data_IF_735750185228
#
_entry.id   IF_735750185228
#
_cell.length_a   1.000
_cell.length_b   1.000
_cell.length_c   1.000
_cell.angle_alpha   90.00
_cell.angle_beta   90.00
_cell.angle_gamma   90.00
#
_symmetry.space_group_name_H-M   'P 1'
#
loop_
_entity.id
_entity.type
_entity.pdbx_description
1 polymer ?
#
# COMPACT_ATOMS: atom_id res chain seq x y z
N UNK A 1 -8.80 -0.94 -0.48
CA UNK A 1 -7.98 0.53 -0.63
C UNK A 1 -7.31 0.09 -1.77
N UNK A 2 -6.30 1.48 -2.32
CA UNK A 2 -5.46 1.88 -3.22
C UNK A 2 -4.19 2.26 -2.66
N UNK A 3 -2.88 1.81 -3.26
CA UNK A 3 -1.66 2.29 -3.21
C UNK A 3 -1.19 3.13 -4.42
N UNK A 4 -0.65 3.86 -4.22
CA UNK A 4 0.12 4.77 -5.34
C UNK A 4 1.57 3.91 -5.35
N UNK A 5 2.18 3.97 -7.10
CA UNK A 5 3.46 3.25 -7.41
C UNK A 5 3.56 5.06 -8.04
N UNK A 6 5.05 5.35 -7.45
CA UNK A 6 5.58 6.39 -7.75
C UNK A 6 7.28 6.33 -8.20
N UNK A 7 7.52 7.25 -9.25
CA UNK A 7 9.36 6.98 -9.62
C UNK A 7 9.13 7.59 -10.94
N UNK A 8 10.47 8.40 -11.43
CA UNK A 8 10.96 9.05 -12.95
C UNK A 8 11.03 7.65 -13.64
N UNK A 9 11.29 7.81 -14.77
CA UNK A 9 11.31 7.08 -16.11
C UNK A 9 12.70 6.33 -15.83
N UNK A 10 12.62 4.81 -16.52
CA UNK A 10 13.48 4.28 -16.11
C UNK A 10 14.39 3.85 -14.78
N UNK A 11 13.86 4.05 -14.02
CA UNK A 11 14.10 3.68 -12.46
C UNK A 11 13.03 2.39 -12.05
N UNK A 12 12.43 1.74 -13.10
CA UNK A 12 11.81 0.13 -13.64
C UNK A 12 10.37 0.39 -12.26
N UNK A 13 9.41 1.34 -12.55
CA UNK A 13 8.60 1.79 -12.13
C UNK A 13 7.59 0.48 -12.72
N UNK A 14 7.21 0.70 -14.25
CA UNK A 14 6.62 0.15 -15.17
C UNK A 14 6.82 -1.58 -14.62
N UNK A 15 8.22 -2.16 -14.25
CA UNK A 15 8.41 -3.61 -14.10
C UNK A 15 7.93 -3.70 -12.70
N UNK A 16 8.03 -2.97 -11.94
CA UNK A 16 7.56 -2.98 -10.36
C UNK A 16 5.85 -3.13 -10.28
N UNK A 17 5.57 -2.56 -11.14
CA UNK A 17 4.21 -2.78 -11.54
C UNK A 17 3.22 -4.03 -11.91
N UNK A 18 3.89 -4.08 -13.55
CA UNK A 18 4.03 -5.36 -14.16
C UNK A 18 4.19 -6.41 -13.37
N UNK A 19 4.91 -6.52 -12.46
CA UNK A 19 5.94 -7.63 -11.52
C UNK A 19 4.79 -8.18 -10.35
N UNK A 20 4.13 -6.81 -9.66
CA UNK A 20 3.54 -7.18 -8.68
C UNK A 20 1.65 -6.97 -8.75
N UNK A 21 1.82 -6.86 -10.44
CA UNK A 21 -0.04 -7.22 -10.73
C UNK A 21 -0.09 -8.24 -11.26
N UNK A 22 -1.31 -9.05 -11.04
CA UNK A 22 -1.37 -10.25 -12.17
C UNK A 22 -1.82 -9.44 -13.53
N UNK A 23 -2.06 -10.02 -14.65
CA UNK A 23 -3.24 -9.84 -15.32
C UNK A 23 -4.11 -9.50 -14.98
N UNK A 24 -4.87 -8.26 -15.63
CA UNK A 24 -6.19 -8.01 -15.29
C UNK A 24 -7.41 -9.12 -15.26
N UNK A 25 -7.65 -9.60 -14.02
CA UNK A 25 -8.14 -10.62 -13.43
C UNK A 25 -9.51 -10.93 -13.93
N UNK A 26 -9.54 -11.70 -15.23
CA UNK A 26 -11.36 -11.64 -15.69
C UNK A 26 -12.12 -12.11 -14.44
N UNK A 27 -12.88 -11.85 -14.13
CA UNK A 27 -14.67 -12.32 -13.85
C UNK A 27 -14.60 -12.77 -12.47
N UNK A 28 -15.28 -12.23 -11.28
CA UNK A 28 -16.23 -12.76 -10.06
C UNK A 28 -16.32 -11.01 -10.13
N UNK A 29 -17.95 -11.38 -8.93
CA UNK A 29 -18.49 -9.97 -8.52
C UNK A 29 -17.74 -9.34 -7.30
N UNK A 30 -16.89 -8.30 -7.67
CA UNK A 30 -16.46 -7.70 -6.93
C UNK A 30 -17.33 -6.23 -8.00
N UNK A 31 -17.85 -5.62 -7.18
CA UNK A 31 -18.98 -4.63 -7.54
C UNK A 31 -18.69 -3.67 -8.43
N UNK A 32 -17.38 -3.70 -8.85
CA UNK A 32 -16.78 -1.92 -9.06
C UNK A 32 -15.70 -2.34 -10.63
N UNK A 33 -16.44 -3.26 -11.46
CA UNK A 33 -14.92 -3.26 -12.54
C UNK A 33 -15.20 -2.41 -13.79
N UNK A 34 -14.84 -1.25 -13.30
CA UNK A 34 -14.08 -0.75 -14.50
C UNK A 34 -12.88 -0.04 -13.78
N UNK A 35 -12.20 -0.82 -14.63
CA UNK A 35 -10.58 -0.58 -14.36
C UNK A 35 -9.69 0.46 -15.64
N UNK A 36 -9.70 1.19 -14.32
CA UNK A 36 -8.78 2.54 -15.51
C UNK A 36 -7.20 1.82 -16.05
N UNK A 37 -6.94 2.09 -16.98
CA UNK A 37 -5.69 1.70 -17.46
C UNK A 37 -4.48 1.55 -16.96
N UNK A 38 -4.69 2.47 -15.89
CA UNK A 38 -3.37 2.82 -14.77
C UNK A 38 -3.37 1.95 -13.33
N UNK A 39 -4.77 1.02 -13.16
CA UNK A 39 -4.80 0.42 -11.59
C UNK A 39 -4.67 -1.17 -11.96
N UNK A 40 -3.99 -1.74 -10.95
CA UNK A 40 -3.83 -3.19 -11.27
C UNK A 40 -4.49 -3.88 -9.51
N UNK A 41 -4.70 -4.62 -9.91
CA UNK A 41 -4.60 -5.81 -8.88
C UNK A 41 -3.24 -6.66 -8.06
N UNK A 42 -2.45 -6.35 -7.27
CA UNK A 42 -1.51 -6.98 -6.14
C UNK A 42 -1.99 -7.57 -5.27
N UNK A 43 -1.07 -8.46 -4.49
CA UNK A 43 -1.68 -8.90 -3.52
C UNK A 43 -0.53 -9.04 -2.38
N UNK A 44 -1.15 -8.61 -1.35
CA UNK A 44 -0.23 -8.46 0.32
C UNK A 44 -0.48 -9.96 0.80
N UNK A 45 0.63 -10.82 1.31
CA UNK A 45 0.65 -12.07 1.86
C UNK A 45 1.04 -12.16 3.47
N UNK A 46 -0.33 -12.65 4.15
CA UNK A 46 0.24 -13.01 5.32
C UNK A 46 -0.14 -14.66 5.77
N UNK A 47 -0.16 -15.51 6.69
CA UNK A 47 -0.49 -16.60 7.26
C UNK A 47 -1.78 -16.80 6.87
N UNK A 48 -2.41 -17.68 6.80
CA UNK A 48 -3.34 -18.08 6.18
C UNK A 48 -4.32 -18.39 8.20
N UNK A 49 -5.03 -18.19 8.07
CA UNK A 49 -6.22 -18.61 8.88
C UNK A 49 -6.24 -20.02 9.23
N UNK A 50 -6.35 -20.65 8.32
CA UNK A 50 -6.59 -22.51 8.20
C UNK A 50 -5.37 -23.06 8.70
N UNK A 51 -4.18 -22.47 8.90
CA UNK A 51 -2.80 -22.85 9.61
C UNK A 51 -3.15 -22.83 10.98
N UNK A 52 -4.42 -22.34 11.72
CA UNK A 52 -4.88 -22.31 12.73
C UNK A 52 -5.83 -23.37 13.12
N UNK A 53 -6.44 -23.36 12.14
CA UNK A 53 -7.16 -24.74 12.46
C UNK A 53 -7.32 -26.10 11.90
N UNK A 54 -6.34 -25.99 11.45
CA UNK A 54 -5.20 -27.26 10.84
C UNK A 54 -6.20 -27.46 9.57
N UNK A 55 -7.03 -26.53 8.93
CA UNK A 55 -7.67 -26.94 7.54
C UNK A 55 -7.08 -27.12 6.51
N UNK A 56 -7.46 -28.24 6.04
CA UNK A 56 -7.11 -27.91 4.12
C UNK A 56 -8.13 -27.65 2.99
N UNK A 57 -8.45 -26.61 2.57
CA UNK A 57 -8.89 -26.33 1.36
C UNK A 57 -8.51 -25.94 0.33
N UNK A 58 -9.48 -25.32 -0.66
CA UNK A 58 -8.78 -25.74 -1.94
C UNK A 58 -9.34 -23.78 -2.48
N UNK A 59 -8.66 -22.86 -1.73
CA UNK A 59 -9.36 -21.59 -2.03
C UNK A 59 -8.16 -21.01 -2.76
N UNK A 60 -8.44 -20.57 -3.88
CA UNK A 60 -7.36 -20.02 -4.43
C UNK A 60 -6.56 -18.84 -4.54
N UNK A 61 -7.09 -18.26 -3.39
CA UNK A 61 -6.55 -17.00 -2.76
C UNK A 61 -5.48 -17.65 -1.36
N UNK A 62 -5.68 -18.93 -1.13
CA UNK A 62 -4.69 -19.61 0.00
C UNK A 62 -3.71 -20.40 -0.74
N UNK A 63 -2.34 -20.63 -1.00
CA UNK A 63 -1.61 -21.72 -1.42
C UNK A 63 -0.50 -21.78 -0.24
N UNK A 64 -0.37 -23.14 -0.01
CA UNK A 64 0.55 -23.82 0.94
C UNK A 64 0.27 -22.85 2.55
N UNK A 65 -0.84 -22.44 2.57
CA UNK A 65 -1.01 -21.32 4.41
C UNK A 65 -0.70 -20.17 4.23
N UNK A 66 -0.53 -19.64 2.89
CA UNK A 66 -0.25 -18.47 2.76
C UNK A 66 -1.82 -17.86 2.30
N UNK A 67 -1.99 -16.73 2.58
CA UNK A 67 -3.08 -16.14 2.45
C UNK A 67 -3.14 -14.95 1.54
N UNK A 68 -3.86 -14.76 0.37
CA UNK A 68 -3.37 -13.54 -0.89
C UNK A 68 -4.46 -12.37 -0.82
N UNK A 69 -3.99 -11.22 0.05
CA UNK A 69 -5.06 -10.71 0.42
C UNK A 69 -5.18 -9.62 -0.73
N UNK A 70 -6.12 -9.20 -2.09
CA UNK A 70 -6.20 -8.27 -2.94
C UNK A 70 -6.29 -6.66 -2.70
N UNK A 71 -5.24 -6.00 -2.98
CA UNK A 71 -4.57 -5.01 -3.26
C UNK A 71 -5.24 -3.94 -4.15
N UNK A 72 -5.35 -2.60 -4.42
CA UNK A 72 -5.53 -2.47 -5.62
C UNK A 72 -4.17 -1.22 -5.71
N UNK A 73 -3.36 -1.71 -6.80
CA UNK A 73 -1.64 -0.95 -7.00
C UNK A 73 -2.29 0.14 -8.48
N UNK A 74 -2.23 1.27 -8.42
CA UNK A 74 -2.32 2.36 -9.12
C UNK A 74 -0.88 2.79 -9.90
N UNK A 75 -0.43 2.80 -10.99
CA UNK A 75 0.59 3.32 -11.13
C UNK A 75 0.28 4.77 -11.73
N UNK A 76 0.96 5.78 -11.09
CA UNK A 76 1.33 7.03 -11.26
C UNK A 76 2.01 7.68 -11.99
N UNK A 77 1.60 8.47 -12.74
CA UNK A 77 2.42 8.94 -14.23
C UNK A 77 3.59 9.61 -13.48
N UNK A 78 4.49 9.20 -14.29
CA UNK A 78 6.10 9.66 -14.07
C UNK A 78 6.69 11.02 -13.27
N UNK A 79 6.47 11.94 -11.91
CA UNK A 79 6.80 12.82 -12.07
C UNK A 79 8.20 13.47 -12.36
N UNK A 80 8.53 14.58 -12.92
CA UNK A 80 9.29 15.58 -13.45
C UNK A 80 9.60 16.93 -12.61
N UNK A 81 10.80 17.29 -12.41
CA UNK A 81 11.23 18.31 -11.61
C UNK A 81 10.41 19.75 -11.79
N UNK A 82 9.82 20.15 -10.80
CA UNK A 82 9.13 21.43 -11.21
C UNK A 82 7.54 21.08 -11.07
N UNK A 83 6.90 19.70 -11.09
CA UNK A 83 5.91 19.19 -11.19
C UNK A 83 4.77 19.71 -10.16
N UNK A 84 4.85 20.68 -9.25
CA UNK A 84 4.37 21.59 -8.30
C UNK A 84 4.10 23.37 -8.77
N UNK A 85 5.03 23.59 -9.72
CA UNK A 85 4.77 24.97 -10.68
C UNK A 85 3.77 25.07 -11.79
N UNK A 86 2.48 23.92 -11.79
CA UNK A 86 1.59 24.00 -12.40
C UNK A 86 1.95 24.03 -14.13
N UNK A 87 3.06 23.13 -14.28
CA UNK A 87 3.33 22.62 -15.90
C UNK A 87 2.46 21.70 -15.94
N UNK A 88 1.51 21.88 -16.71
CA UNK A 88 0.49 20.46 -17.15
C UNK A 88 0.45 19.32 -16.67
N UNK A 89 1.22 18.46 -16.25
CA UNK A 89 1.84 16.84 -16.22
C UNK A 89 1.50 17.25 -14.33
N UNK A 90 1.92 18.05 -13.54
CA UNK A 90 1.86 17.81 -12.16
C UNK A 90 0.34 17.85 -11.83
N UNK A 91 -0.60 18.65 -12.01
CA UNK A 91 -2.06 18.48 -11.42
C UNK A 91 -2.73 17.08 -11.96
N UNK A 92 -2.20 16.34 -12.73
CA UNK A 92 -2.49 14.95 -13.40
C UNK A 92 -1.43 13.99 -12.30
N UNK A 93 -0.93 14.09 -12.48
CA UNK A 93 -0.08 13.68 -11.04
C UNK A 93 -0.61 13.19 -9.87
N UNK A 94 -0.66 14.40 -9.19
CA UNK A 94 -1.57 14.93 -7.98
C UNK A 94 -2.92 14.17 -7.88
N UNK A 95 -3.55 14.07 -8.79
CA UNK A 95 -5.07 13.64 -8.45
C UNK A 95 -4.93 11.93 -9.01
N UNK A 96 -4.18 11.58 -9.74
CA UNK A 96 -3.99 10.26 -9.46
C UNK A 96 -3.40 9.25 -7.71
N UNK A 97 -2.27 10.42 -7.76
CA UNK A 97 -1.94 10.06 -6.32
C UNK A 97 -2.67 10.69 -5.29
N UNK A 98 -3.80 11.47 -5.20
CA UNK A 98 -4.65 11.70 -4.53
C UNK A 98 -6.26 10.67 -3.90
N UNK A 99 -6.14 9.40 -4.88
CA UNK A 99 -6.62 8.56 -4.36
C UNK A 99 -6.01 7.35 -3.64
N UNK A 100 -4.63 7.28 -3.83
CA UNK A 100 -3.72 6.42 -2.57
C UNK A 100 -3.92 7.00 -1.37
N UNK A 101 -3.90 5.67 -0.64
CA UNK A 101 -3.46 5.73 1.00
C UNK A 101 -2.15 5.61 1.28
N UNK A 102 -1.73 5.17 0.44
CA UNK A 102 -0.52 5.26 1.06
C UNK A 102 0.91 5.05 -0.63
N UNK A 103 1.62 5.79 -0.30
CA UNK A 103 2.63 5.34 -1.58
C UNK A 103 4.02 4.80 -1.34
N UNK A 104 3.92 3.91 -2.92
CA UNK A 104 5.57 3.21 -2.98
C UNK A 104 6.42 4.34 -3.69
N UNK A 105 7.23 4.53 -3.63
CA UNK A 105 8.35 5.08 -4.37
C UNK A 105 9.30 4.77 -4.82
N UNK A 106 9.81 3.88 -5.84
CA UNK A 106 10.33 3.16 -6.64
C UNK A 106 11.59 4.18 -6.91
N UNK A 107 12.41 4.19 -6.17
CA UNK A 107 13.90 4.75 -6.71
C UNK A 107 14.98 3.47 -7.31
N UNK A 108 15.60 3.91 -7.99
CA UNK A 108 17.03 3.56 -8.94
C UNK A 108 17.97 4.19 -7.86
N UNK A 109 18.48 2.70 -6.88
CA UNK A 109 19.20 2.21 -5.99
C UNK A 109 20.79 2.19 -6.48
N UNK A 110 20.81 2.01 -7.34
CA UNK A 110 22.17 1.84 -8.49
C UNK A 110 22.57 3.02 -8.81
N UNK A 111 21.82 4.08 -8.69
CA UNK A 111 22.54 5.53 -9.36
C UNK A 111 22.43 5.29 -10.92
N UNK A 112 21.98 4.45 -11.73
CA UNK A 112 21.91 4.50 -13.27
C UNK A 112 21.21 5.07 -13.92
N UNK A 113 20.30 5.88 -13.19
CA UNK A 113 19.08 7.13 -14.01
C UNK A 113 19.68 8.46 -13.59
N UNK A 114 20.07 9.63 -13.90
CA UNK A 114 20.11 10.69 -13.61
C UNK A 114 18.75 11.30 -13.54
N UNK A 115 18.76 13.04 -12.86
CA UNK A 115 17.60 13.21 -12.35
C UNK A 115 16.21 13.23 -13.00
N UNK A 116 16.34 13.42 -14.60
CA UNK A 116 15.20 12.98 -15.75
C UNK A 116 15.21 11.84 -15.94
N UNK A 117 15.75 10.76 -15.52
CA UNK A 117 15.38 9.65 -15.53
C UNK A 117 16.11 8.95 -16.94
N UNK A 118 17.08 9.74 -17.60
CA UNK A 118 17.41 8.82 -18.35
C UNK A 118 19.11 8.37 -17.96
N UNK A 119 19.21 6.99 -18.56
CA UNK A 119 20.18 6.22 -18.41
C UNK A 119 21.54 6.72 -18.06
N UNK A 120 22.05 6.29 -17.21
CA UNK A 120 23.64 6.74 -16.78
C UNK A 120 24.27 5.63 -16.29
N UNK A 121 25.36 5.84 -16.49
CA UNK A 121 26.49 4.55 -15.84
C UNK A 121 26.34 4.11 -14.70
N UNK A 122 26.21 3.27 -14.00
CA UNK A 122 25.71 2.60 -12.76
C UNK A 122 26.84 3.42 -11.54
N UNK A 123 26.36 4.00 -10.70
CA UNK A 123 27.12 4.74 -9.41
C UNK A 123 27.22 6.21 -9.93
N UNK A 124 26.34 6.65 -11.18
CA UNK A 124 26.78 8.32 -11.86
C UNK A 124 26.11 9.50 -11.07
N UNK A 125 24.69 8.98 -10.48
CA UNK A 125 23.57 9.70 -9.94
C UNK A 125 23.70 9.41 -8.29
N UNK A 126 23.18 10.40 -7.49
CA UNK A 126 23.37 9.99 -6.23
C UNK A 126 21.59 9.71 -6.24
N UNK A 127 21.18 7.99 -5.66
CA UNK A 127 19.64 7.84 -5.46
C UNK A 127 18.71 8.84 -3.87
N UNK A 128 19.74 9.40 -3.58
CA UNK A 128 19.08 10.11 -2.28
C UNK A 128 18.95 11.45 -2.60
N UNK A 129 19.33 11.84 -3.99
CA UNK A 129 18.62 13.17 -4.36
C UNK A 129 17.19 12.66 -5.37
N UNK A 130 16.73 11.76 -5.58
CA UNK A 130 15.43 11.40 -5.87
C UNK A 130 14.73 11.02 -4.72
N UNK A 131 14.88 10.49 -4.05
CA UNK A 131 14.38 9.96 -2.53
C UNK A 131 13.82 11.67 -1.96
N UNK A 132 14.73 12.57 -1.86
CA UNK A 132 14.38 13.99 -1.33
C UNK A 132 13.78 14.84 -2.21
N UNK A 133 13.79 14.44 -3.29
CA UNK A 133 12.97 15.44 -4.03
C UNK A 133 11.63 14.92 -4.15
N UNK A 134 10.99 13.71 -4.68
CA UNK A 134 9.63 13.53 -4.19
C UNK A 134 9.15 13.42 -2.68
N UNK A 135 9.86 13.49 -2.12
CA UNK A 135 9.27 14.15 -0.58
C UNK A 135 9.03 15.26 -0.84
N UNK A 136 9.87 15.74 -1.23
CA UNK A 136 9.77 17.83 -0.94
C UNK A 136 8.75 18.15 -1.95
N UNK A 137 8.76 17.44 -3.36
CA UNK A 137 7.32 18.18 -3.45
C UNK A 137 5.79 17.68 -3.30
N UNK A 138 5.98 16.67 -2.74
CA UNK A 138 4.35 16.20 -1.74
C UNK A 138 4.38 16.91 -0.45
N UNK A 139 5.94 17.50 -0.09
CA UNK A 139 5.23 18.20 1.12
C UNK A 139 4.92 19.84 0.50
N UNK A 140 5.73 20.34 -0.75
CA UNK A 140 5.33 21.76 -1.55
C UNK A 140 3.87 21.42 -1.78
N UNK A 141 3.42 20.54 -2.39
CA UNK A 141 1.93 20.65 -2.73
C UNK A 141 0.72 20.79 -1.40
N UNK A 142 1.09 20.23 -0.49
CA UNK A 142 0.16 19.71 0.96
C UNK A 142 0.05 21.71 1.36
N UNK A 143 1.34 22.10 1.68
CA UNK A 143 1.74 23.32 1.63
C UNK A 143 0.80 24.51 0.97
N UNK A 144 0.84 23.80 -0.74
CA UNK A 144 0.43 25.25 -1.68
C UNK A 144 -1.01 25.16 -1.79
N UNK A 145 -1.94 23.89 -1.43
CA UNK A 145 -3.44 23.71 -0.99
C UNK A 145 -3.78 24.32 0.34
N UNK A 146 -2.88 24.41 1.13
CA UNK A 146 -3.44 24.81 2.43
C UNK A 146 -3.31 26.69 2.06
N UNK A 147 -1.50 27.03 1.98
CA UNK A 147 -2.22 28.10 1.67
C UNK A 147 -2.56 29.01 0.68
N UNK A 148 -2.96 28.59 -0.24
CA UNK A 148 -3.92 29.08 -1.22
C UNK A 148 -5.40 29.77 -0.41
N UNK A 149 -5.74 28.86 0.03
CA UNK A 149 -6.90 29.06 0.70
C UNK A 149 -6.89 29.20 2.80
N UNK A 150 -5.23 28.84 2.93
CA UNK A 150 -5.47 30.02 4.54
C UNK A 150 -6.58 31.74 4.56
N UNK A 151 -6.22 32.20 3.47
CA UNK A 151 -6.41 33.75 3.97
C UNK A 151 -7.79 33.57 4.08
N UNK A 152 -9.06 32.65 3.20
CA UNK A 152 -10.15 32.41 3.18
C UNK A 152 -10.66 31.91 4.85
N UNK A 153 -9.60 30.85 5.01
CA UNK A 153 -9.87 29.91 6.08
C UNK A 153 -9.68 30.85 7.26
N UNK A 154 -9.09 31.24 7.69
CA UNK A 154 -8.43 32.34 8.84
C UNK A 154 -9.66 33.88 8.86
N UNK A 155 -10.20 33.96 8.07
CA UNK A 155 -11.67 34.92 8.03
C UNK A 155 -12.87 34.19 8.57
N UNK A 156 -13.09 32.99 7.90
CA UNK A 156 -14.26 31.86 8.45
C UNK A 156 -14.33 31.77 9.49
N UNK A 157 -13.07 31.80 10.28
CA UNK A 157 -12.56 30.92 11.50
C UNK A 157 -12.51 32.36 12.45
N UNK A 158 -12.60 33.59 11.90
CA UNK A 158 -12.88 34.70 12.96
C UNK A 158 -14.41 34.86 13.29
N UNK A 159 -14.79 34.88 12.10
CA UNK A 159 -16.63 35.15 11.84
C UNK A 159 -17.09 33.96 12.34
N UNK A 160 -16.39 33.27 12.88
CA UNK A 160 -17.05 32.00 13.50
C UNK A 160 -17.78 31.06 12.59
N UNK A 161 -17.90 31.16 11.34
CA UNK A 161 -18.51 30.33 10.78
C UNK A 161 -17.92 28.92 10.15
N UNK A 162 -16.62 28.35 11.03
CA UNK A 162 -16.31 27.05 10.70
C UNK A 162 -15.17 26.78 12.34
N UNK A 163 -15.08 25.80 12.23
CA UNK A 163 -13.91 25.85 13.26
C UNK A 163 -12.36 25.10 12.13
N UNK A 164 -11.19 25.57 13.19
CA UNK A 164 -9.81 25.11 12.22
C UNK A 164 -10.21 23.73 11.88
N UNK A 165 -10.25 22.52 12.70
CA UNK A 165 -10.13 21.13 12.58
C UNK A 165 -10.96 20.79 11.19
N UNK A 166 -12.19 20.83 11.19
CA UNK A 166 -13.35 20.99 9.64
C UNK A 166 -12.99 21.80 8.81
N UNK A 167 -12.33 23.27 8.54
CA UNK A 167 -12.46 23.94 7.92
C UNK A 167 -11.08 23.40 7.19
N UNK A 168 -9.95 23.51 7.51
CA UNK A 168 -8.77 22.70 7.47
C UNK A 168 -9.28 20.78 6.39
N UNK A 169 -10.20 20.06 7.41
CA UNK A 169 -10.24 18.81 6.84
C UNK A 169 -11.30 19.16 5.32
N UNK A 170 -11.60 20.27 5.39
CA UNK A 170 -12.69 20.44 4.13
C UNK A 170 -11.74 21.01 3.14
N UNK A 171 -10.72 21.88 2.89
CA UNK A 171 -9.95 21.93 2.23
C UNK A 171 -9.03 20.64 1.79
N UNK A 172 -9.22 19.78 2.71
CA UNK A 172 -7.98 18.96 1.98
C UNK A 172 -9.41 17.77 1.53
N UNK A 173 -10.23 18.20 1.67
CA UNK A 173 -11.72 16.58 1.38
C UNK A 173 -11.20 16.01 0.12
N UNK A 174 -10.34 16.56 -0.89
CA UNK A 174 -10.38 15.84 -2.27
C UNK A 174 -9.41 14.30 -2.28
N UNK A 175 -8.63 14.73 -0.92
CA UNK A 175 -7.61 13.96 -0.38
C UNK A 175 -8.03 12.75 0.55
N UNK A 176 -9.40 12.64 1.11
CA UNK A 176 -10.35 12.10 1.76
C UNK A 176 -9.59 12.35 3.03
N UNK A 177 -9.12 13.80 3.51
CA UNK A 177 -8.68 13.69 5.06
C UNK A 177 -9.87 14.19 5.76
N UNK A 178 -9.27 13.46 6.91
CA UNK A 178 -10.57 13.49 7.89
C UNK A 178 -9.90 14.47 8.92
N UNK A 179 -11.41 14.71 9.86
CA UNK A 179 -10.91 15.42 10.96
C UNK A 179 -10.14 15.21 12.22
N UNK A 180 -10.30 13.63 12.49
CA UNK A 180 -9.41 13.48 13.24
C UNK A 180 -7.85 12.95 12.98
N UNK A 181 -8.04 13.22 12.06
CA UNK A 181 -6.29 13.21 11.25
C UNK A 181 -5.84 14.44 11.21
N UNK A 182 -6.37 15.83 11.00
CA UNK A 182 -5.99 17.06 11.40
C UNK A 182 -5.79 17.31 12.85
N UNK A 183 -6.88 16.94 13.73
CA UNK A 183 -7.02 17.32 15.04
C UNK A 183 -5.52 16.37 15.62
N UNK A 184 -5.23 15.26 14.97
CA UNK A 184 -3.89 14.65 15.49
C UNK A 184 -2.50 15.26 15.24
N UNK A 185 -2.66 15.77 14.00
CA UNK A 185 -1.81 16.75 13.58
C UNK A 185 -1.36 18.11 14.70
N UNK A 186 -2.56 18.46 14.42
CA UNK A 186 -2.49 20.09 15.32
C UNK A 186 -1.94 19.70 17.09
N UNK A 187 -2.57 18.75 16.98
CA UNK A 187 -2.73 18.57 18.82
C UNK A 187 -0.79 17.87 19.09
N UNK A 188 -0.20 17.37 17.98
CA UNK A 188 0.97 16.61 17.48
C UNK A 188 2.36 17.72 18.15
N UNK A 189 1.54 18.83 17.16
CA UNK A 189 2.69 20.39 16.42
C UNK A 189 2.38 21.37 17.75
N UNK A 190 1.22 21.57 18.73
CA UNK A 190 0.85 22.24 19.51
C UNK A 190 0.11 23.34 19.04
N UNK A 191 -0.15 23.30 17.68
CA UNK A 191 -1.34 24.12 17.31
C UNK A 191 -2.56 24.49 17.39
N UNK A 192 -2.95 24.21 18.17
CA UNK A 192 -4.73 23.60 18.93
C UNK A 192 -4.57 25.24 19.83
N UNK A 193 -3.64 25.60 20.55
CA UNK A 193 -3.14 26.79 20.79
C UNK A 193 -2.94 28.15 20.50
N UNK A 194 -2.60 28.14 19.11
CA UNK A 194 -2.01 29.12 18.60
C UNK A 194 -3.42 29.54 17.43
N UNK A 195 -3.59 31.11 17.54
CA UNK A 195 -4.68 31.32 17.15
C UNK A 195 -4.28 31.70 15.22
N UNK A 196 -5.29 30.80 14.26
CA UNK A 196 -4.90 30.79 12.87
C UNK A 196 -4.45 31.84 11.85
N UNK A 197 -4.86 33.09 12.64
CA UNK A 197 -3.81 34.02 11.99
C UNK A 197 -2.58 34.41 12.67
N UNK A 198 -2.24 33.96 13.39
CA UNK A 198 -0.67 34.04 14.00
C UNK A 198 0.01 32.99 13.57
N UNK A 199 -0.16 32.22 12.39
CA UNK A 199 0.39 31.31 12.29
C UNK A 199 1.70 31.45 10.88
N UNK A 200 2.68 31.48 11.05
CA UNK A 200 3.77 31.71 10.45
C UNK A 200 4.06 30.88 8.79
N UNK A 201 4.45 31.15 7.96
CA UNK A 201 5.12 30.14 7.69
C UNK A 201 5.37 29.43 7.74
N UNK A 202 6.29 29.04 8.72
CA UNK A 202 7.00 28.02 9.13
C UNK A 202 5.93 26.68 9.88
N UNK A 203 4.93 27.16 10.26
CA UNK A 203 3.96 26.79 10.38
C UNK A 203 2.99 25.61 10.04
N UNK A 204 2.70 26.62 8.57
CA UNK A 204 1.90 26.05 7.51
C UNK A 204 2.77 25.09 6.49
N UNK A 205 4.01 25.53 6.95
CA UNK A 205 5.13 23.91 6.34
C UNK A 205 5.10 23.19 7.11
N UNK A 206 5.25 23.03 8.64
CA UNK A 206 5.57 22.22 9.18
C UNK A 206 4.01 21.36 9.70
N UNK A 207 3.02 21.73 9.69
CA UNK A 207 2.16 21.53 10.01
C UNK A 207 1.60 20.35 8.24
N UNK A 208 1.77 21.25 7.22
CA UNK A 208 1.11 20.34 5.70
C UNK A 208 2.14 19.04 5.25
N UNK A 209 3.76 18.91 6.19
CA UNK A 209 4.70 18.18 6.08
C UNK A 209 3.84 17.29 7.05
N UNK A 210 3.55 17.76 8.30
CA UNK A 210 3.10 16.61 9.28
C UNK A 210 1.92 15.73 8.69
N UNK A 211 1.15 16.41 8.31
CA UNK A 211 -0.57 15.71 7.73
C UNK A 211 -0.13 15.08 6.13
N UNK A 212 0.57 15.45 5.56
CA UNK A 212 1.36 14.75 4.52
C UNK A 212 2.04 12.78 5.33
N UNK A 213 2.63 13.02 5.39
CA UNK A 213 3.02 12.14 6.60
C UNK A 213 2.26 11.11 7.25
N UNK A 214 1.33 11.97 7.22
CA UNK A 214 0.16 10.95 8.20
C UNK A 214 -0.74 10.66 7.45
N UNK A 215 -1.32 11.47 6.08
CA UNK A 215 -2.32 10.95 5.45
C UNK A 215 -1.90 10.23 4.38
N UNK A 216 -0.33 10.16 3.50
CA UNK A 216 -0.14 10.29 2.73
C UNK A 216 1.18 9.35 3.24
N UNK A 217 1.73 8.52 3.90
CA UNK A 217 3.15 7.88 4.15
C UNK A 217 3.68 7.13 3.07
N UNK A 218 4.82 7.53 2.83
CA UNK A 218 5.48 6.79 1.69
C UNK A 218 6.67 6.36 2.09
N UNK A 219 6.54 4.87 1.70
CA UNK A 219 7.59 3.86 1.72
C UNK A 219 8.66 4.20 0.07
N UNK A 220 10.02 3.80 0.36
CA UNK A 220 11.05 3.98 -0.91
C UNK A 220 10.96 2.43 -1.16
N UNK A 221 10.98 1.90 -2.07
CA UNK A 221 11.59 1.01 -3.04
C UNK A 221 12.54 0.78 -3.90
N UNK A 222 13.96 0.67 -2.97
CA UNK A 222 15.60 1.04 -3.79
C UNK A 222 15.64 -0.19 -4.76
N UNK A 223 14.98 -0.05 -5.39
CA UNK A 223 14.88 -0.92 -6.45
C UNK A 223 16.35 -0.67 -7.46
N UNK A 224 16.36 -1.91 -8.56
CA UNK A 224 17.75 -2.13 -9.20
C UNK A 224 18.93 -2.15 -7.94
N UNK A 225 18.39 -3.27 -6.97
CA UNK A 225 19.52 -3.59 -5.55
C UNK A 225 20.13 -4.89 -6.51
N UNK A 226 20.13 -5.40 -7.05
CA UNK A 226 20.66 -6.07 -7.79
C UNK A 226 21.91 -5.90 -8.81
N UNK A 227 22.02 -4.48 -9.15
CA UNK A 227 23.13 -3.92 -9.74
C UNK A 227 24.12 -3.42 -8.89
N UNK A 228 23.61 -2.84 -7.77
CA UNK A 228 24.87 -1.98 -6.85
C UNK A 228 25.88 -2.91 -6.56
N UNK A 229 26.87 -2.81 -6.06
CA UNK A 229 28.19 -3.63 -5.54
C UNK A 229 28.14 -4.00 -4.29
N UNK A 230 27.87 -2.69 -3.56
CA UNK A 230 27.29 -3.05 -1.95
C UNK A 230 25.91 -2.32 -1.68
N UNK A 231 25.08 -2.34 -0.54
CA UNK A 231 23.98 -2.03 -0.12
C UNK A 231 24.17 -0.91 0.59
N UNK A 232 25.00 -0.24 1.07
CA UNK A 232 25.42 0.28 2.24
C UNK A 232 24.43 2.08 2.19
N UNK A 233 24.27 2.45 1.22
CA UNK A 233 23.27 3.45 0.70
C UNK A 233 22.06 3.57 1.12
N UNK A 234 21.46 2.17 1.15
CA UNK A 234 20.26 1.91 2.33
C UNK A 234 20.08 2.13 3.36
N UNK A 235 21.46 1.36 3.84
CA UNK A 235 21.55 2.25 5.54
C UNK A 235 21.66 3.49 5.58
N UNK A 236 22.09 4.06 4.66
CA UNK A 236 22.11 5.84 5.06
C UNK A 236 20.58 6.26 4.74
N UNK A 237 20.10 6.06 3.74
CA UNK A 237 18.52 6.44 3.51
C UNK A 237 17.62 6.16 4.58
N UNK A 238 17.88 5.01 5.26
CA UNK A 238 17.32 4.17 6.15
C UNK A 238 17.04 4.79 7.26
N UNK A 239 17.95 5.99 7.48
CA UNK A 239 18.22 6.53 8.88
C UNK A 239 16.89 7.68 8.91
N UNK A 240 16.49 8.17 7.59
CA UNK A 240 15.72 9.26 7.43
C UNK A 240 13.93 9.07 7.27
N UNK A 241 13.95 7.72 6.55
CA UNK A 241 12.64 6.91 5.54
C UNK A 241 12.87 5.80 5.25
N UNK A 242 11.69 5.25 5.55
CA UNK A 242 11.21 3.93 4.98
C UNK A 242 11.60 3.85 3.67
N UNK A 243 12.79 2.43 3.54
CA UNK A 243 13.02 1.62 2.55
C UNK A 243 13.72 0.57 2.78
N UNK A 244 12.98 -0.05 1.51
CA UNK A 244 13.48 -1.73 1.22
C UNK A 244 13.95 -1.98 -0.12
N UNK A 245 15.21 -3.11 -0.06
CA UNK A 245 15.57 -3.21 -1.37
C UNK A 245 14.55 -3.81 -2.21
N UNK A 246 14.93 -4.38 -3.06
CA UNK A 246 14.24 -4.98 -4.04
C UNK A 246 14.45 -4.77 -5.88
N UNK A 247 14.65 -6.00 -6.26
CA UNK A 247 14.83 -5.93 -7.45
C UNK A 247 13.24 -6.67 -8.61
N UNK A 248 12.73 -5.55 -9.46
CA UNK A 248 11.51 -5.31 -10.39
C UNK A 248 12.08 -6.60 -11.23
N UNK A 249 12.68 -6.30 -11.87
CA UNK A 249 13.38 -7.24 -12.64
C UNK A 249 13.64 -8.46 -12.95
N UNK A 250 14.26 -9.00 -11.50
CA UNK A 250 14.15 -10.21 -10.75
C UNK A 250 12.59 -11.30 -10.50
N UNK A 251 11.97 -10.15 -9.86
CA UNK A 251 10.45 -10.46 -9.39
C UNK A 251 9.43 -10.60 -11.00
N UNK A 252 9.78 -9.95 -11.78
CA UNK A 252 9.03 -10.18 -13.26
C UNK A 252 9.85 -11.15 -13.82
N UNK A 253 10.63 -12.03 -13.73
CA UNK A 253 11.26 -12.87 -14.53
C UNK A 253 11.31 -14.10 -13.85
N UNK A 254 11.21 -14.09 -12.53
CA UNK A 254 10.37 -15.47 -11.56
C UNK A 254 8.99 -15.63 -11.83
N UNK A 255 7.95 -14.54 -11.93
CA UNK A 255 6.67 -14.34 -12.54
C UNK A 255 6.48 -15.26 -13.82
N UNK A 256 7.34 -14.32 -14.80
CA UNK A 256 7.00 -15.32 -16.45
C UNK A 256 7.29 -16.61 -16.79
N UNK A 257 8.44 -16.93 -16.04
CA UNK A 257 8.35 -18.15 -15.79
C UNK A 257 7.92 -19.38 -14.93
N UNK A 258 7.44 -18.41 -14.09
CA UNK A 258 6.01 -19.29 -13.26
C UNK A 258 5.02 -19.92 -14.02
N UNK A 259 4.51 -18.62 -14.66
CA UNK A 259 3.67 -18.91 -15.64
C UNK A 259 3.67 -19.51 -16.90
N UNK A 260 4.73 -19.39 -17.46
CA UNK A 260 5.31 -20.56 -18.59
C UNK A 260 5.32 -21.82 -18.02
N UNK A 261 5.53 -22.32 -16.83
CA UNK A 261 5.50 -23.49 -16.21
C UNK A 261 7.12 -23.40 -16.09
N UNK A 262 7.72 -22.93 -15.98
CA UNK A 262 9.64 -23.26 -16.03
C UNK A 262 9.80 -23.65 -14.55
N UNK A 263 9.38 -23.07 -13.57
CA UNK A 263 9.67 -22.31 -12.39
C UNK A 263 9.02 -23.15 -11.60
N UNK A 264 8.46 -22.99 -9.70
CA UNK A 264 7.55 -23.37 -8.90
C UNK A 264 8.37 -22.17 -8.21
N UNK A 265 7.89 -20.93 -7.89
CA UNK A 265 8.12 -19.75 -6.86
C UNK A 265 6.65 -19.40 -6.77
N UNK A 266 6.68 -19.07 -5.15
CA UNK A 266 5.91 -18.02 -4.70
C UNK A 266 6.61 -16.69 -4.64
N UNK A 267 5.94 -15.36 -4.71
CA UNK A 267 6.59 -14.32 -4.48
C UNK A 267 6.93 -13.95 -3.23
N UNK A 268 7.81 -13.17 -3.13
CA UNK A 268 8.68 -12.96 -1.89
C UNK A 268 9.64 -14.41 -0.97
N UNK A 269 9.64 -15.54 -1.49
CA UNK A 269 10.14 -16.50 -1.18
C UNK A 269 11.56 -16.46 -1.76
N UNK A 270 12.28 -16.60 -0.58
CA UNK A 270 14.41 -16.84 -1.00
C UNK A 270 14.84 -17.62 -1.72
N UNK A 271 14.02 -18.57 -2.34
CA UNK A 271 13.91 -19.71 -3.24
C UNK A 271 13.09 -19.93 -4.54
N UNK A 272 13.67 -20.75 -5.18
CA UNK A 272 12.21 -21.26 -6.29
C UNK A 272 12.78 -22.60 -7.10
N UNK A 273 12.05 -23.76 -7.70
CA UNK A 273 12.22 -25.00 -8.02
C UNK A 273 11.82 -25.19 -9.43
N UNK A 274 12.89 -25.85 -10.29
CA UNK A 274 13.01 -25.63 -11.74
C UNK A 274 12.17 -27.22 -11.60
N UNK A 275 10.92 -26.86 -12.78
CA UNK A 275 10.36 -28.11 -12.41
C UNK A 275 10.92 -28.94 -13.71
N UNK A 276 10.94 -30.15 -12.72
CA UNK A 276 11.80 -31.78 -13.52
C UNK A 276 11.47 -32.07 -14.74
N UNK A 277 10.74 -31.69 -15.49
CA UNK A 277 10.38 -32.39 -16.72
C UNK A 277 10.41 -31.18 -17.99
N UNK A 278 10.96 -29.85 -17.32
CA UNK A 278 11.49 -28.89 -18.09
C UNK A 278 13.26 -28.89 -18.78
N UNK A 279 13.04 -28.48 -20.21
CA UNK A 279 14.42 -28.64 -20.18
C UNK A 279 14.32 -26.71 -20.39
N UNK A 280 15.51 -26.36 -19.51
CA UNK A 280 15.70 -25.26 -19.57
C UNK A 280 17.05 -25.19 -20.55
N UNK A 281 17.29 -23.89 -21.90
CA UNK A 281 17.65 -23.31 -22.18
C UNK A 281 19.10 -22.81 -21.65
N UNK A 282 20.44 -22.62 -22.26
CA UNK A 282 21.40 -21.91 -21.70
C UNK A 282 21.68 -20.37 -21.13
N UNK A 283 20.47 -19.75 -22.01
CA UNK A 283 20.53 -18.39 -21.29
C UNK A 283 19.20 -18.21 -20.40
N UNK A 284 17.81 -19.03 -20.49
CA UNK A 284 17.14 -18.98 -19.37
C UNK A 284 17.77 -19.67 -17.99
N UNK A 285 18.81 -20.57 -18.33
CA UNK A 285 20.10 -20.88 -16.95
C UNK A 285 21.04 -20.04 -16.34
N UNK A 286 21.46 -19.42 -17.23
CA UNK A 286 21.82 -17.82 -17.06
C UNK A 286 21.19 -16.82 -16.31
N UNK A 287 19.89 -16.54 -16.71
CA UNK A 287 18.76 -15.63 -16.29
C UNK A 287 18.93 -16.43 -14.49
N UNK A 288 18.17 -17.45 -14.43
CA UNK A 288 17.93 -18.65 -13.47
C UNK A 288 18.92 -18.22 -12.59
N UNK A 289 20.37 -18.55 -12.84
CA UNK A 289 21.72 -18.15 -12.08
C UNK A 289 21.96 -16.81 -11.31
N UNK A 290 21.50 -16.05 -12.53
CA UNK A 290 21.23 -14.03 -11.58
C UNK A 290 20.16 -14.08 -10.89
N UNK A 291 19.23 -14.84 -10.95
CA UNK A 291 18.36 -14.34 -9.55
C UNK A 291 18.91 -15.26 -8.43
N UNK A 292 19.68 -16.22 -8.47
CA UNK A 292 20.43 -16.75 -7.01
C UNK A 292 21.18 -15.91 -6.93
N UNK A 293 21.78 -15.10 -7.40
CA UNK A 293 23.17 -14.02 -6.72
C UNK A 293 22.11 -12.49 -6.04
N UNK A 294 21.01 -12.89 -6.84
CA UNK A 294 20.12 -11.44 -6.29
C UNK A 294 19.95 -12.08 -4.88
N UNK A 295 19.23 -13.50 -4.90
CA UNK A 295 18.78 -14.01 -3.42
C UNK A 295 19.90 -13.88 -2.54
N UNK A 296 20.95 -14.07 -2.50
CA UNK A 296 22.17 -14.13 -1.78
C UNK A 296 22.71 -12.87 -1.34
N UNK A 297 22.11 -11.43 -2.33
CA UNK A 297 22.35 -10.04 -1.81
C UNK A 297 21.05 -9.52 -1.18
N UNK A 298 20.09 -9.58 -1.15
CA UNK A 298 19.00 -9.65 -0.69
C UNK A 298 18.09 -10.11 -0.09
N UNK A 299 18.35 -11.73 0.14
CA UNK A 299 17.59 -13.02 0.82
C UNK A 299 15.97 -13.33 0.02
N UNK A 300 15.36 -12.07 -0.61
CA UNK A 300 14.53 -12.24 -1.91
C UNK A 300 14.95 -11.26 -2.99
N UNK A 301 13.44 -11.26 -3.88
CA UNK A 301 13.21 -10.01 -5.02
C UNK A 301 12.80 -8.66 -4.40
N UNK A 302 12.18 -8.65 -2.79
CA UNK A 302 11.80 -7.57 -1.93
C UNK A 302 10.53 -7.00 -2.60
N UNK A 303 10.08 -7.26 -3.43
CA UNK A 303 9.23 -6.93 -4.36
C UNK A 303 7.73 -7.09 -3.26
N UNK A 304 7.56 -8.51 -2.58
CA UNK A 304 7.11 -9.13 -2.04
C UNK A 304 6.72 -7.71 -0.63
N UNK A 305 8.24 -7.78 -0.07
CA UNK A 305 8.28 -7.16 1.26
C UNK A 305 8.07 -5.63 1.34
N UNK A 306 8.09 -4.79 0.34
CA UNK A 306 7.65 -3.77 -0.03
C UNK A 306 6.10 -3.67 -0.03
N UNK A 307 5.53 -4.58 -0.78
CA UNK A 307 3.78 -4.57 -0.95
C UNK A 307 3.45 -4.98 0.81
N UNK A 308 3.79 -5.86 1.17
CA UNK A 308 3.38 -6.29 2.97
C UNK A 308 3.71 -5.22 3.76
N UNK A 309 4.92 -4.52 3.76
CA UNK A 309 5.36 -3.50 4.70
C UNK A 309 4.45 -1.80 4.46
N UNK A 310 4.34 -1.27 3.50
CA UNK A 310 3.24 -0.92 3.12
C UNK A 310 1.80 -0.38 3.83
N UNK A 311 1.39 -2.40 3.62
CA UNK A 311 0.16 -2.56 3.71
C UNK A 311 0.38 -2.46 5.82
N UNK A 312 0.95 -3.54 6.33
CA UNK A 312 1.26 -3.96 7.38
C UNK A 312 2.07 -3.04 8.43
N UNK A 313 3.06 -2.48 7.88
CA UNK A 313 4.06 -1.86 9.11
C UNK A 313 3.47 -0.19 8.59
N UNK A 314 3.13 0.49 7.85
CA UNK A 314 2.93 1.59 7.45
C UNK A 314 1.63 1.79 7.78
N UNK A 315 0.62 1.49 7.26
CA UNK A 315 -0.64 1.09 7.47
C UNK A 315 -1.42 0.51 8.42
N UNK A 316 -0.57 -0.07 8.95
CA UNK A 316 -1.06 -0.80 10.60
C UNK A 316 -2.38 -1.65 9.74
N UNK A 317 -2.40 -2.17 8.73
CA UNK A 317 -3.88 -2.79 8.65
C UNK A 317 -3.64 -4.14 9.71
N UNK A 318 -4.77 -4.77 9.32
CA UNK A 318 -4.98 -6.06 10.22
C UNK A 318 -5.81 -7.47 8.99
N UNK A 319 -5.53 -8.44 9.28
CA UNK A 319 -6.09 -9.14 8.13
C UNK A 319 -7.59 -9.93 8.81
N UNK A 320 -8.97 -9.89 8.42
CA UNK A 320 -9.75 -10.19 9.24
C UNK A 320 -10.55 -11.54 8.15
N UNK A 321 -10.89 -12.06 8.52
CA UNK A 321 -11.87 -13.45 7.92
C UNK A 321 -13.49 -13.24 8.62
N UNK A 322 -13.64 -12.73 7.62
CA UNK A 322 -15.71 -13.16 7.73
C UNK A 322 -15.63 -14.38 7.28
N UNK A 323 -17.05 -15.19 7.70
CA UNK A 323 -17.51 -16.49 7.67
C UNK A 323 -19.01 -16.39 7.91
N UNK A 324 -19.45 -17.19 7.40
CA UNK A 324 -20.95 -17.34 7.53
C UNK A 324 -21.39 -18.18 8.36
N UNK A 325 -20.74 -19.55 8.60
CA UNK A 325 -20.51 -20.62 9.19
C UNK A 325 -19.61 -20.83 9.48
N UNK A 326 -19.83 -20.52 11.18
CA UNK A 326 -18.28 -20.59 12.46
C UNK A 326 -18.25 -22.39 12.61
N UNK A 327 -18.76 -23.13 11.87
CA UNK A 327 -18.24 -24.71 12.38
C UNK A 327 -17.59 -25.47 10.92
N UNK A 328 -17.89 -24.92 9.74
CA UNK A 328 -17.42 -25.13 8.29
C UNK A 328 -16.39 -24.06 8.17
N UNK A 329 -16.50 -22.47 8.47
CA UNK A 329 -15.54 -21.86 8.23
C UNK A 329 -15.88 -21.20 6.67
N UNK A 330 -16.58 -20.87 6.37
CA UNK A 330 -17.80 -21.23 5.23
C UNK A 330 -18.12 -19.88 4.74
N UNK A 331 -18.82 -19.71 3.14
CA UNK A 331 -20.06 -18.55 3.13
C UNK A 331 -21.11 -19.73 2.49
N UNK A 332 -22.38 -19.72 1.83
CA UNK A 332 -23.00 -20.31 1.28
C UNK A 332 -23.21 -21.16 -0.04
N UNK A 333 -22.16 -20.77 -0.18
CA UNK A 333 -22.04 -21.50 -1.49
C UNK A 333 -20.85 -22.78 -1.10
N UNK A 334 -20.09 -22.81 0.31
CA UNK A 334 -19.27 -23.78 0.78
C UNK A 334 -18.11 -23.67 0.55
N UNK A 335 -17.84 -22.19 0.31
CA UNK A 335 -16.26 -22.06 -0.43
C UNK A 335 -15.56 -21.38 1.31
N UNK A 336 -14.61 -22.30 1.75
CA UNK A 336 -14.04 -21.93 3.09
C UNK A 336 -12.80 -20.58 2.97
N UNK A 337 -12.71 -20.19 4.15
CA UNK A 337 -12.47 -19.05 4.28
C UNK A 337 -12.73 -17.94 2.73
N UNK A 338 -13.75 -17.81 2.61
CA UNK A 338 -14.04 -16.74 1.20
C UNK A 338 -13.22 -15.91 0.86
N UNK A 339 -13.22 -15.06 2.05
CA UNK A 339 -12.56 -13.46 2.30
C UNK A 339 -11.78 -13.47 3.32
N UNK A 340 -11.16 -12.31 3.06
CA UNK A 340 -9.90 -11.63 4.02
C UNK A 340 -10.18 -10.29 3.44
N UNK A 341 -10.32 -9.36 4.81
CA UNK A 341 -10.72 -7.77 5.01
C UNK A 341 -9.47 -7.53 5.38
N UNK A 342 -8.75 -6.31 5.02
CA UNK A 342 -8.09 -5.12 5.51
C UNK A 342 -9.01 -4.55 6.27
N UNK A 343 -8.29 -4.23 7.72
CA UNK A 343 -8.60 -3.06 8.27
C UNK A 343 -8.01 -2.37 9.20
N UNK A 344 -7.67 -1.44 9.71
CA UNK A 344 -6.79 -0.75 10.85
C UNK A 344 -6.90 -1.52 12.05
N UNK A 345 -5.73 -1.28 12.55
CA UNK A 345 -5.58 -2.17 13.96
C UNK A 345 -6.74 -1.97 15.00
N UNK A 346 -7.16 -0.84 14.93
CA UNK A 346 -7.89 -0.51 15.86
C UNK A 346 -9.63 -1.05 15.54
N UNK A 347 -9.69 -1.42 14.63
CA UNK A 347 -11.03 -1.53 14.23
C UNK A 347 -11.50 -2.56 14.98
N UNK A 348 -13.09 -2.21 15.10
CA UNK A 348 -13.84 -3.24 15.68
C UNK A 348 -14.74 -4.34 15.56
N UNK A 349 -15.87 -5.21 15.76
CA UNK A 349 -16.32 -6.40 14.92
C UNK A 349 -17.62 -5.83 14.01
N UNK A 350 -17.95 -4.43 14.48
CA UNK A 350 -18.29 -3.13 13.68
C UNK A 350 -18.20 -3.06 12.78
N UNK A 351 -17.10 -2.47 13.06
CA UNK A 351 -16.44 -2.27 11.49
C UNK A 351 -16.34 -2.66 10.68
N UNK A 352 -16.11 -3.99 10.79
CA UNK A 352 -16.18 -5.40 9.90
C UNK A 352 -17.28 -5.80 9.19
N UNK A 353 -18.25 -5.66 9.65
CA UNK A 353 -19.53 -5.79 9.49
C UNK A 353 -20.10 -4.62 8.07
N UNK A 354 -19.78 -3.01 8.24
CA UNK A 354 -19.60 -2.51 7.33
C UNK A 354 -18.45 -2.44 6.60
N UNK A 355 -17.73 -3.26 6.33
CA UNK A 355 -16.99 -3.72 5.01
C UNK A 355 -17.08 -5.04 4.39
N UNK A 356 -18.34 -5.61 4.68
CA UNK A 356 -19.11 -6.84 4.78
C UNK A 356 -20.54 -6.30 3.71
N UNK A 357 -21.19 -5.57 4.33
CA UNK A 357 -21.86 -4.97 3.71
C UNK A 357 -23.36 -3.95 5.02
N UNK A 358 -23.23 -2.67 4.26
CA UNK A 358 -23.70 -1.93 5.27
C UNK A 358 -25.45 -2.23 6.02
N UNK A 359 -26.09 -3.00 5.51
CA UNK A 359 -27.24 -3.54 6.07
C UNK A 359 -26.62 -4.55 7.57
N UNK A 360 -25.93 -5.11 7.06
CA UNK A 360 -25.20 -6.26 8.65
C UNK A 360 -25.00 -5.13 9.34
N UNK A 361 -24.35 -4.35 9.06
CA UNK A 361 -23.46 -3.18 10.31
C UNK A 361 -24.69 -2.36 11.01
N UNK A 362 -25.74 -1.83 10.29
CA UNK A 362 -26.96 -1.44 10.82
C UNK A 362 -27.97 -2.45 11.60
N UNK A 363 -28.03 -3.54 10.93
CA UNK A 363 -28.65 -4.89 11.94
C UNK A 363 -27.93 -5.49 13.00
N UNK A 364 -26.80 -4.71 13.02
CA UNK A 364 -25.70 -5.54 13.88
C UNK A 364 -26.32 -6.03 15.27
N UNK A 365 -26.17 -7.50 15.76
CA UNK A 365 -26.51 -8.13 17.07
C UNK A 365 -25.68 -8.09 17.87
N UNK A 366 -24.36 -9.02 17.33
CA UNK A 366 -23.42 -9.39 17.76
C UNK A 366 -22.27 -10.13 16.62
N UNK A 367 -21.18 -10.54 17.04
CA UNK A 367 -20.10 -11.31 16.17
C UNK A 367 -20.04 -12.70 17.04
N UNK A 368 -19.23 -13.30 16.41
CA UNK A 368 -18.64 -14.99 17.17
C UNK A 368 -17.25 -14.41 16.52
N UNK A 369 -16.45 -14.45 17.72
CA UNK A 369 -15.15 -15.19 17.45
C UNK A 369 -15.15 -16.16 17.26
N UNK A 370 -14.57 -17.34 16.26
CA UNK A 370 -14.51 -18.08 16.09
C UNK A 370 -13.66 -19.06 16.67
N UNK A 371 -12.59 -18.97 16.66
CA UNK A 371 -11.03 -19.26 17.01
C UNK A 371 -11.27 -19.04 18.65
N UNK A 372 -11.74 -18.50 19.24
CA UNK A 372 -12.44 -18.56 20.67
C UNK A 372 -13.61 -19.42 21.50
N UNK A 373 -14.41 -19.18 20.20
CA UNK A 373 -16.04 -19.56 20.49
C UNK A 373 -16.85 -18.78 21.09
N UNK A 374 -16.54 -17.18 21.65
CA UNK A 374 -16.64 -15.86 22.05
C UNK A 374 -17.89 -15.22 21.30
N UNK A 375 -18.91 -15.32 22.03
CA UNK A 375 -19.47 -13.93 21.61
C UNK A 375 -19.21 -12.67 21.97
N UNK A 376 -18.85 -11.40 20.80
CA UNK A 376 -18.48 -10.68 21.20
C UNK A 376 -19.57 -9.43 20.64
N UNK A 377 -19.00 -8.40 20.90
CA UNK A 377 -19.89 -7.44 21.15
C UNK A 377 -19.46 -6.18 19.88
N UNK A 378 -20.45 -5.48 19.48
CA UNK A 378 -19.84 -4.30 18.33
C UNK A 378 -18.43 -3.48 18.94
N UNK A 379 -18.52 -2.90 19.73
CA UNK A 379 -16.94 -2.55 20.05
C UNK A 379 -15.90 -3.36 20.43
N UNK A 380 -16.17 -4.38 20.29
CA UNK A 380 -15.17 -5.63 20.38
C UNK A 380 -13.82 -5.04 19.35
N UNK A 381 -12.49 -4.78 19.50
CA UNK A 381 -11.18 -4.33 18.98
C UNK A 381 -11.44 -6.00 18.50
N UNK A 382 -10.66 -5.86 17.01
CA UNK A 382 -10.16 -7.49 16.38
C UNK A 382 -8.84 -7.38 16.30
N UNK A 383 -8.05 -8.28 16.00
CA UNK A 383 -6.73 -8.75 15.93
C UNK A 383 -6.60 -9.57 14.53
N UNK A 384 -5.57 -9.35 14.37
CA UNK A 384 -4.90 -10.03 12.83
C UNK A 384 -5.38 -11.71 13.06
N UNK A 385 -5.56 -11.97 12.23
CA UNK A 385 -6.23 -13.40 11.70
C UNK A 385 -7.22 -13.59 12.04
N UNK A 386 -7.80 -12.99 12.80
CA UNK A 386 -9.31 -13.43 13.87
C UNK A 386 -10.24 -13.64 12.31
N UNK A 387 -11.16 -14.78 12.86
CA UNK A 387 -12.27 -15.14 12.05
C UNK A 387 -13.62 -15.06 12.69
N UNK A 388 -14.18 -14.33 11.99
CA UNK A 388 -15.35 -13.68 12.54
C UNK A 388 -16.53 -13.95 12.11
N UNK A 389 -17.47 -14.64 12.75
CA UNK A 389 -18.92 -14.60 12.20
C UNK A 389 -19.61 -13.19 12.90
N UNK A 390 -20.76 -12.88 12.19
CA UNK A 390 -21.38 -11.45 12.29
C UNK A 390 -22.71 -12.27 12.39
N UNK A 391 -23.35 -12.17 13.11
CA UNK A 391 -25.10 -12.08 13.47
C UNK A 391 -25.41 -10.83 13.78
N UNK A 392 -26.41 -10.42 12.89
CA UNK A 392 -27.37 -9.13 12.09
C UNK A 392 -28.52 -10.03 12.11
N UNK A 393 -29.79 -8.62 12.51
CA UNK A 393 -31.08 -9.24 12.08
C UNK A 393 -31.46 -9.08 11.01
N UNK A 394 -30.69 -8.36 9.50
CA UNK A 394 -30.70 -7.95 8.68
C UNK A 394 -29.76 -9.03 7.64
N UNK A 395 -29.41 -9.68 8.59
CA UNK A 395 -28.79 -11.08 7.61
C UNK A 395 -30.10 -11.94 6.73
N UNK A 396 -29.92 -11.69 5.63
CA UNK A 396 -31.22 -12.57 4.59
C UNK A 396 -30.65 -14.28 4.94
N UNK A 397 -30.87 -15.29 5.46
CA UNK A 397 -30.69 -16.71 5.69
C UNK A 397 -30.14 -17.22 4.86
#
# INVERSE_FOLDING_TARGET
>A
MQIGLLGKTNVGKSTFFSAATEAPVSIGNFPFTTIEPNVGVAYVMTDCACKHFELKHENSLCKNGTRFVPIKLIDVAGLVPGAHEGKGLGIKFLDDARQAEALIHVVDIAGSTDIQGQPVPIGTHDPMEDVKFVVDEFDQWFKEILEREWPKLTKEIEQKRTKIIEGIAKRFSGLAIKDFQVHEVLHKLDLLTKNPPEWQDSDLTLFSKELRKKTKPILIAANKADLCKDLSIIEKIKKDSKILACSAETELLLRKATKAGLVDYIPGENSFKIKEDVKVSPQQQKALDLVKSVFSKINSTGLQSVLNSIVFDILNLIVIYPVEDDTKLCNKDGQVLPDARLLPINSTAKDLAETVHADLAKGFIHAIDVKTKQRIGADHQLKNGDVIKIVSSMSRG
#
